data_IF_528495446626
#
_entry.id   IF_528495446626
#
_cell.length_a   1.000
_cell.length_b   1.000
_cell.length_c   1.000
_cell.angle_alpha   90.00
_cell.angle_beta   90.00
_cell.angle_gamma   90.00
#
_symmetry.space_group_name_H-M   'P 1'
#
loop_
_entity.id
_entity.type
_entity.pdbx_description
1 polymer ?
#
# COMPACT_ATOMS: atom_id res chain seq x y z
N UNK A 1 16.45 -27.47 -26.10
CA UNK A 1 16.15 -26.31 -26.16
C UNK A 1 17.76 -25.59 -26.14
N UNK A 2 17.88 -24.81 -27.38
CA UNK A 2 19.50 -24.15 -27.09
C UNK A 2 19.80 -23.09 -25.63
N UNK A 3 20.79 -23.08 -25.40
CA UNK A 3 21.16 -22.63 -24.27
C UNK A 3 21.62 -20.95 -24.23
N UNK A 4 21.59 -20.38 -25.86
CA UNK A 4 20.51 -19.11 -26.14
C UNK A 4 19.26 -18.69 -25.96
N UNK A 5 18.57 -19.78 -25.97
CA UNK A 5 16.92 -19.58 -25.77
C UNK A 5 17.08 -18.99 -24.25
N UNK A 6 17.44 -19.89 -23.61
CA UNK A 6 17.40 -20.37 -22.11
C UNK A 6 17.47 -18.93 -20.87
N UNK A 7 18.61 -18.10 -21.93
CA UNK A 7 19.18 -17.28 -21.28
C UNK A 7 18.67 -16.02 -21.54
N UNK A 8 18.14 -15.94 -22.91
CA UNK A 8 17.56 -14.79 -23.50
C UNK A 8 15.43 -14.97 -23.01
N UNK A 9 15.04 -15.96 -22.74
CA UNK A 9 14.18 -15.89 -21.62
C UNK A 9 14.59 -15.20 -20.44
N UNK A 10 15.29 -15.75 -19.54
CA UNK A 10 16.31 -15.42 -18.25
C UNK A 10 16.02 -14.08 -18.07
N UNK A 11 16.68 -13.46 -19.36
CA UNK A 11 16.48 -12.08 -19.19
C UNK A 11 15.90 -11.46 -19.49
N UNK A 12 14.82 -11.77 -20.08
CA UNK A 12 13.86 -11.53 -20.27
C UNK A 12 12.62 -11.11 -19.27
N UNK A 13 12.48 -12.14 -18.44
CA UNK A 13 12.08 -12.25 -17.23
C UNK A 13 12.32 -11.35 -15.71
N UNK A 14 13.99 -11.08 -15.93
CA UNK A 14 14.41 -10.90 -14.83
C UNK A 14 14.01 -9.15 -15.49
N UNK A 15 14.27 -8.60 -16.76
CA UNK A 15 13.59 -6.95 -17.33
C UNK A 15 12.21 -6.53 -16.87
N UNK A 16 11.19 -7.80 -17.24
CA UNK A 16 10.04 -7.54 -16.65
C UNK A 16 9.40 -7.64 -15.36
N UNK A 17 10.34 -8.31 -15.21
CA UNK A 17 10.27 -8.55 -13.47
C UNK A 17 10.85 -7.11 -12.48
N UNK A 18 12.31 -6.48 -13.10
CA UNK A 18 12.18 -5.32 -12.27
C UNK A 18 11.75 -4.27 -13.02
N UNK A 19 11.46 -4.22 -13.98
CA UNK A 19 10.74 -3.06 -14.66
C UNK A 19 9.10 -3.10 -13.84
N UNK A 20 8.50 -3.74 -13.78
CA UNK A 20 7.31 -4.33 -12.96
C UNK A 20 7.35 -3.71 -11.42
N UNK A 21 8.33 -3.85 -11.06
CA UNK A 21 8.72 -3.48 -9.56
C UNK A 21 9.08 -2.06 -9.15
N UNK A 22 8.90 -1.23 -9.88
CA UNK A 22 9.90 0.51 -10.13
C UNK A 22 8.25 1.11 -10.20
N UNK A 23 6.78 1.37 -9.23
CA UNK A 23 6.86 2.67 -8.60
C UNK A 23 7.95 3.46 -7.73
N UNK A 24 8.56 4.09 -8.24
CA UNK A 24 9.15 5.48 -7.48
C UNK A 24 8.36 6.55 -6.94
N UNK A 25 8.13 5.51 -5.88
CA UNK A 25 7.14 6.74 -5.01
C UNK A 25 8.06 7.57 -4.07
N UNK A 26 8.69 8.58 -4.77
CA UNK A 26 9.57 9.83 -3.86
C UNK A 26 8.53 10.63 -3.51
N UNK A 27 7.95 9.82 -2.34
CA UNK A 27 7.28 10.85 -1.39
C UNK A 27 8.24 11.96 -1.30
N UNK A 28 8.06 13.28 -0.54
CA UNK A 28 8.25 14.21 -0.04
C UNK A 28 8.40 14.21 1.24
N UNK A 29 9.15 13.27 1.57
CA UNK A 29 8.75 13.31 3.45
C UNK A 29 9.38 14.37 4.67
N UNK A 30 8.18 15.11 4.34
CA UNK A 30 7.63 15.82 5.31
C UNK A 30 7.81 15.27 6.74
N UNK A 31 8.39 16.12 7.94
CA UNK A 31 7.90 15.36 9.16
C UNK A 31 6.49 15.47 9.40
N UNK A 32 5.82 14.54 9.53
CA UNK A 32 4.08 15.22 9.90
C UNK A 32 3.89 14.46 11.57
N UNK A 33 3.77 15.25 12.28
CA UNK A 33 3.50 15.17 13.91
C UNK A 33 2.76 13.62 13.94
N UNK A 34 3.12 13.19 15.03
CA UNK A 34 2.77 11.45 15.60
C UNK A 34 1.70 11.87 15.78
N UNK A 35 0.96 10.59 15.83
CA UNK A 35 -0.84 10.43 15.92
C UNK A 35 -0.78 10.91 17.24
N UNK A 36 -0.10 9.92 18.72
CA UNK A 36 -0.57 10.35 20.02
C UNK A 36 -0.72 11.33 20.18
N UNK A 37 0.32 12.93 19.70
CA UNK A 37 0.50 14.28 19.87
C UNK A 37 -0.58 14.84 19.37
N UNK A 38 -0.77 14.51 18.00
CA UNK A 38 -2.25 15.08 17.60
C UNK A 38 -3.24 14.79 18.41
N UNK A 39 -3.94 13.25 18.86
CA UNK A 39 -4.97 13.28 19.55
C UNK A 39 -4.58 13.84 21.24
N UNK A 40 -3.89 13.88 21.33
CA UNK A 40 -3.55 14.82 23.13
C UNK A 40 -3.68 16.01 23.03
N UNK A 41 -3.10 17.06 21.59
CA UNK A 41 -3.29 18.74 21.85
C UNK A 41 -3.98 18.94 20.85
N UNK A 42 -5.32 18.28 20.18
CA UNK A 42 -5.41 18.82 18.43
C UNK A 42 -5.48 19.99 18.14
N UNK A 43 -5.54 21.16 18.83
CA UNK A 43 -5.94 22.53 18.12
C UNK A 43 -4.13 22.94 18.36
N UNK A 44 -3.60 22.41 18.52
CA UNK A 44 -1.77 22.57 18.42
C UNK A 44 -1.21 22.52 17.16
N UNK A 45 -1.77 21.69 16.75
CA UNK A 45 -1.37 20.99 14.94
C UNK A 45 -2.38 21.52 13.74
N UNK A 46 -3.57 22.19 14.22
CA UNK A 46 -4.16 22.95 13.14
C UNK A 46 -3.49 23.56 12.36
N UNK A 47 -3.20 23.39 10.85
CA UNK A 47 -2.42 24.14 9.85
C UNK A 47 -1.02 23.60 9.83
N UNK A 48 -0.92 22.31 10.62
CA UNK A 48 0.40 21.09 9.63
C UNK A 48 -0.03 20.15 8.74
N UNK A 49 1.10 20.30 7.75
CA UNK A 49 0.57 19.53 6.85
C UNK A 49 1.10 17.70 7.45
N UNK A 50 0.37 17.35 7.14
CA UNK A 50 -0.11 15.59 7.32
C UNK A 50 -0.17 14.29 6.34
N UNK A 51 0.48 13.40 6.38
CA UNK A 51 0.54 12.77 5.57
C UNK A 51 -0.46 11.03 5.89
N UNK A 52 -1.67 10.33 5.77
CA UNK A 52 -2.21 9.31 5.95
C UNK A 52 -2.06 8.56 5.23
N UNK A 53 -2.68 7.33 5.82
CA UNK A 53 -2.83 5.65 5.05
C UNK A 53 -3.89 5.46 5.91
N UNK A 54 -4.60 5.46 5.30
CA UNK A 54 -6.00 5.29 5.92
C UNK A 54 -7.12 4.30 5.04
N UNK A 55 -8.21 3.41 5.70
CA UNK A 55 -9.29 2.72 5.47
C UNK A 55 -10.52 3.96 5.50
N UNK A 56 -10.92 3.48 4.39
CA UNK A 56 -12.31 4.45 4.19
C UNK A 56 -13.43 3.98 4.91
N UNK A 57 -13.90 4.06 5.90
CA UNK A 57 -15.36 3.41 6.17
C UNK A 57 -16.61 3.72 6.17
N UNK A 58 -16.62 5.25 5.84
CA UNK A 58 -18.19 5.71 5.44
C UNK A 58 -17.77 6.77 4.29
N UNK A 59 -18.55 6.87 3.24
CA UNK A 59 -18.08 8.28 2.42
C UNK A 59 -19.98 9.27 2.04
N UNK A 60 -19.80 9.90 2.46
CA UNK A 60 -20.86 11.12 2.94
C UNK A 60 -20.81 11.88 1.53
N UNK A 61 -21.61 11.10 0.51
CA UNK A 61 -21.73 12.27 -1.07
C UNK A 61 -22.28 13.43 -0.89
N UNK A 62 -23.48 13.96 0.18
CA UNK A 62 -24.02 15.17 0.36
C UNK A 62 -22.73 16.25 0.89
N UNK A 63 -22.12 16.26 1.85
CA UNK A 63 -20.96 16.94 2.34
C UNK A 63 -19.86 17.07 1.07
N UNK A 64 -19.65 16.31 0.10
CA UNK A 64 -18.65 15.96 -0.64
C UNK A 64 -17.43 15.79 -0.06
N UNK A 65 -17.83 14.53 1.37
CA UNK A 65 -16.29 15.06 1.99
C UNK A 65 -16.70 12.91 2.34
N UNK A 66 -15.58 12.72 3.23
CA UNK A 66 -15.10 11.23 3.53
C UNK A 66 -14.92 11.43 4.85
N UNK A 67 -15.77 10.42 5.32
CA UNK A 67 -15.78 10.31 6.92
C UNK A 67 -15.22 9.03 7.19
N UNK A 68 -13.94 9.22 7.43
CA UNK A 68 -12.74 8.43 8.04
C UNK A 68 -12.72 8.08 9.09
N UNK A 69 -13.47 7.30 10.15
CA UNK A 69 -12.70 6.41 10.99
C UNK A 69 -11.54 5.66 11.35
N UNK A 70 -10.72 6.06 11.97
CA UNK A 70 -9.45 5.45 12.32
C UNK A 70 -9.46 4.43 13.26
N UNK A 71 -10.52 3.09 12.51
CA UNK A 71 -10.07 1.58 13.02
C UNK A 71 -9.03 1.26 13.15
N UNK A 72 -8.22 1.42 14.30
CA UNK A 72 -6.91 1.23 14.54
C UNK A 72 -5.49 0.68 13.03
N UNK A 73 -5.47 1.84 12.58
CA UNK A 73 -4.87 1.97 11.49
C UNK A 73 -3.41 2.39 12.29
N UNK A 74 -2.44 1.62 11.79
CA UNK A 74 -1.01 2.29 11.76
C UNK A 74 -0.58 3.11 10.78
N UNK A 75 -0.69 4.68 11.86
CA UNK A 75 0.16 5.72 10.87
C UNK A 75 1.75 5.18 10.85
N UNK A 76 2.54 4.82 9.70
CA UNK A 76 3.54 4.39 9.36
C UNK A 76 4.21 5.59 9.12
N UNK A 77 4.70 6.62 10.28
CA UNK A 77 5.80 7.82 10.41
C UNK A 77 6.69 7.51 9.57
N UNK A 78 6.93 7.66 8.01
CA UNK A 78 8.66 7.07 7.24
C UNK A 78 8.90 8.14 7.40
N UNK A 79 9.96 8.35 8.82
CA UNK A 79 10.76 9.54 8.99
C UNK A 79 12.29 9.39 8.37
N UNK A 80 12.63 10.26 8.07
CA UNK A 80 14.12 10.32 7.26
C UNK A 80 15.68 9.96 8.05
N UNK A 81 15.44 9.21 8.83
CA UNK A 81 16.44 8.13 9.61
C UNK A 81 16.36 6.48 9.32
N UNK A 82 15.36 6.11 8.46
CA UNK A 82 15.24 4.90 8.22
C UNK A 82 14.17 4.37 8.60
N UNK A 83 13.21 3.23 7.58
CA UNK A 83 12.02 2.89 8.21
C UNK A 83 12.01 2.26 9.57
N UNK A 84 11.55 3.09 10.77
CA UNK A 84 11.08 2.57 11.91
C UNK A 84 9.38 2.45 11.65
N UNK A 85 9.13 1.02 11.42
CA UNK A 85 7.86 0.92 11.71
C UNK A 85 7.60 0.56 13.03
N UNK A 86 7.23 1.29 14.14
CA UNK A 86 6.84 1.45 15.25
C UNK A 86 5.54 1.32 14.77
N UNK A 87 5.37 -0.67 15.81
CA UNK A 87 4.08 -1.43 15.21
C UNK A 87 3.77 -1.37 16.96
N UNK A 88 3.53 -0.06 17.89
CA UNK A 88 3.96 0.11 19.30
C UNK A 88 3.13 0.63 19.34
N UNK A 89 1.53 1.09 19.48
CA UNK A 89 0.93 0.95 20.34
C UNK A 89 -0.42 1.06 19.62
N UNK A 90 -1.41 -0.26 19.61
CA UNK A 90 -2.78 -0.23 19.64
C UNK A 90 -3.47 0.88 20.45
N UNK A 91 -3.39 2.04 20.20
CA UNK A 91 -4.59 3.26 21.27
C UNK A 91 -5.48 2.56 20.98
N UNK A 92 -6.47 2.08 21.94
CA UNK A 92 -8.07 1.71 21.29
C UNK A 92 -8.65 3.06 20.98
N UNK A 93 -8.68 4.29 21.02
CA UNK A 93 -9.07 5.31 20.32
C UNK A 93 -9.70 5.41 19.21
N UNK A 94 -10.96 5.40 18.77
CA UNK A 94 -11.34 5.43 17.67
C UNK A 94 -11.37 7.11 17.68
N UNK A 95 -10.57 7.41 16.73
CA UNK A 95 -10.83 8.98 16.31
C UNK A 95 -11.27 8.65 15.08
N UNK A 96 -12.38 10.28 14.66
CA UNK A 96 -12.92 10.11 13.55
C UNK A 96 -12.31 11.25 12.81
N UNK A 97 -12.02 11.08 11.77
CA UNK A 97 -11.42 12.25 11.05
C UNK A 97 -12.38 12.70 9.77
N UNK A 98 -12.99 13.58 9.16
CA UNK A 98 -13.50 14.16 8.11
C UNK A 98 -12.69 14.54 7.08
N UNK A 99 -12.25 14.10 6.05
CA UNK A 99 -11.22 14.34 4.98
C UNK A 99 -12.10 15.56 4.26
N UNK A 100 -11.89 16.46 3.79
CA UNK A 100 -12.72 17.06 2.32
C UNK A 100 -11.37 17.17 1.79
N UNK A 101 -11.81 16.89 0.38
CA UNK A 101 -11.00 16.67 -0.77
C UNK A 101 -10.93 18.28 -1.58
N UNK A 102 -10.21 18.51 -2.37
CA UNK A 102 -10.15 20.21 -2.93
C UNK A 102 -10.81 19.22 -4.21
N UNK A 103 -10.84 18.43 -5.04
CA UNK A 103 -11.54 17.68 -5.93
C UNK A 103 -12.65 16.67 -5.31
N UNK A 104 -13.76 17.54 -5.91
CA UNK A 104 -15.01 16.39 -5.93
C UNK A 104 -15.38 14.98 -6.07
N UNK A 105 -14.76 15.12 -7.28
CA UNK A 105 -14.69 13.95 -8.51
C UNK A 105 -13.94 12.83 -8.09
N UNK A 106 -12.78 13.29 -7.20
CA UNK A 106 -12.03 12.09 -6.68
C UNK A 106 -13.09 10.88 -5.54
N UNK A 107 -13.84 11.75 -4.76
CA UNK A 107 -14.64 11.03 -3.77
C UNK A 107 -15.60 9.83 -4.13
N UNK A 108 -16.06 10.83 -5.91
CA UNK A 108 -17.37 9.34 -6.78
C UNK A 108 -16.71 8.00 -7.24
N UNK A 109 -15.10 7.74 -6.95
CA UNK A 109 -14.06 6.94 -7.21
C UNK A 109 -14.09 6.05 -5.96
N UNK A 110 -14.40 6.33 -5.21
CA UNK A 110 -13.80 6.00 -3.74
C UNK A 110 -14.98 5.28 -2.92
N UNK A 111 -15.06 3.74 -2.83
CA UNK A 111 -16.23 2.81 -2.09
C UNK A 111 -15.82 2.65 -0.55
N UNK A 112 -16.68 2.74 0.32
CA UNK A 112 -16.35 1.58 1.65
C UNK A 112 -15.76 1.24 2.01
N UNK A 113 -14.40 0.41 2.09
CA UNK A 113 -13.45 -0.22 2.22
C UNK A 113 -12.16 0.14 1.48
N UNK A 114 -12.45 0.63 0.55
CA UNK A 114 -11.34 1.28 -0.10
C UNK A 114 -9.90 1.51 1.18
N UNK A 115 -8.67 1.93 0.14
CA UNK A 115 -7.41 2.54 1.16
C UNK A 115 -7.54 3.58 0.47
N UNK A 116 -7.01 4.84 1.08
CA UNK A 116 -5.94 5.89 0.43
C UNK A 116 -5.00 6.18 1.23
N UNK A 117 -4.64 6.91 0.33
CA UNK A 117 -2.99 7.57 0.89
C UNK A 117 -3.52 9.11 0.87
N UNK A 118 -3.89 9.99 1.93
CA UNK A 118 -4.25 11.56 2.19
C UNK A 118 -2.92 12.47 2.11
N UNK A 119 -2.67 13.46 1.45
CA UNK A 119 -1.54 14.44 2.66
C UNK A 119 -2.88 15.69 1.74
N UNK A 120 -2.59 16.32 2.87
CA UNK A 120 -3.41 17.52 3.57
C UNK A 120 -2.67 18.68 4.64
N UNK A 121 -3.50 19.41 5.14
CA UNK A 121 -3.34 19.91 6.79
C UNK A 121 -4.73 20.13 7.18
N UNK A 122 -4.50 19.71 9.03
CA UNK A 122 -5.36 19.44 9.39
C UNK A 122 -6.05 20.71 10.05
N UNK A 123 -7.10 21.04 9.76
CA UNK A 123 -7.98 21.96 10.86
C UNK A 123 -9.71 21.13 11.39
N UNK A 124 -9.76 22.42 12.19
CA UNK A 124 -10.82 22.21 13.25
C UNK A 124 -10.45 21.21 14.32
N UNK A 125 -9.69 22.07 14.92
CA UNK A 125 -9.02 21.01 16.21
C UNK A 125 -8.95 19.33 15.55
N UNK A 126 -7.66 19.68 14.63
CA UNK A 126 -7.55 17.98 14.12
C UNK A 126 -8.64 17.23 13.16
N UNK A 127 -9.90 17.89 13.70
CA UNK A 127 -11.43 16.91 13.49
C UNK A 127 -11.48 16.98 11.92
N UNK A 128 -11.00 18.11 10.73
CA UNK A 128 -10.94 17.93 9.36
C UNK A 128 -9.24 17.76 8.58
N UNK A 129 -9.24 16.92 8.23
CA UNK A 129 -8.32 16.99 7.24
C UNK A 129 -8.62 17.20 6.01
N UNK A 130 -8.14 18.65 5.35
CA UNK A 130 -8.45 19.16 4.27
C UNK A 130 -7.09 18.29 3.17
N UNK A 131 -7.91 17.80 2.46
CA UNK A 131 -7.04 17.14 1.67
C UNK A 131 -6.30 17.72 0.09
N UNK A 132 -5.11 18.58 -0.25
CA UNK A 132 -4.65 18.39 -1.31
C UNK A 132 -4.60 17.20 -2.33
N UNK A 133 -3.96 16.37 -1.47
CA UNK A 133 -4.15 15.27 -2.85
C UNK A 133 -4.47 14.23 -2.22
N UNK A 134 -4.82 13.34 -3.03
CA UNK A 134 -5.73 11.73 -2.42
C UNK A 134 -5.42 10.90 -3.49
N UNK A 135 -4.56 9.90 -3.31
CA UNK A 135 -4.29 8.88 -3.97
C UNK A 135 -4.55 7.60 -3.67
N UNK A 136 -5.44 7.27 -4.16
CA UNK A 136 -6.19 5.68 -4.14
C UNK A 136 -5.45 4.05 -4.40
N UNK A 137 -5.03 3.74 -3.09
CA UNK A 137 -4.12 2.62 -3.10
C UNK A 137 -4.62 1.18 -3.84
N UNK A 138 -6.37 1.16 -3.23
CA UNK A 138 -7.30 -0.30 -3.51
C UNK A 138 -8.96 0.59 -3.64
N UNK A 139 -9.37 0.56 -4.43
CA UNK A 139 -10.55 1.10 -5.01
C UNK A 139 -11.80 0.34 -3.71
N UNK A 140 -11.52 -1.16 -3.73
CA UNK A 140 -12.46 -1.78 -3.35
C UNK A 140 -11.76 -2.41 -1.98
N UNK A 141 -12.46 -3.37 -1.35
CA UNK A 141 -11.60 -4.95 -1.12
C UNK A 141 -11.60 -6.30 -1.73
N UNK A 142 -12.09 -5.75 -2.75
CA UNK A 142 -11.79 -6.94 -4.34
C UNK A 142 -10.97 -6.42 -5.21
N UNK A 143 -10.20 -5.26 -5.27
CA UNK A 143 -8.98 -4.90 -5.54
C UNK A 143 -7.71 -5.70 -5.06
N UNK A 144 -7.66 -5.72 -3.78
CA UNK A 144 -6.74 -6.86 -3.44
C UNK A 144 -6.82 -8.03 -3.62
N UNK A 145 -7.94 -8.71 -4.16
CA UNK A 145 -8.00 -9.99 -4.32
C UNK A 145 -7.05 -10.21 -5.78
N UNK A 146 -7.30 -9.40 -6.78
CA UNK A 146 -6.65 -9.08 -8.07
C UNK A 146 -5.46 -9.28 -8.09
N UNK A 147 -4.71 -8.89 -7.28
CA UNK A 147 -3.09 -8.40 -6.88
C UNK A 147 -2.58 -9.91 -6.64
N UNK A 148 -3.47 -10.00 -5.51
CA UNK A 148 -3.18 -11.82 -4.95
C UNK A 148 -3.32 -12.38 -5.98
N UNK A 149 -4.08 -12.69 -6.75
CA UNK A 149 -4.39 -13.60 -7.88
C UNK A 149 -3.53 -13.38 -8.80
N UNK A 150 -3.04 -12.50 -8.97
CA UNK A 150 -2.07 -12.02 -10.64
C UNK A 150 -0.72 -12.87 -10.33
N UNK A 151 -0.39 -12.46 -8.93
CA UNK A 151 0.83 -12.52 -8.20
C UNK A 151 0.86 -14.20 -7.62
N UNK A 152 -0.16 -14.68 -7.13
CA UNK A 152 -0.46 -16.25 -6.95
C UNK A 152 -0.16 -17.24 -8.61
N UNK A 153 -0.87 -16.79 -9.74
CA UNK A 153 -0.66 -17.18 -10.60
C UNK A 153 0.62 -17.34 -11.29
N UNK A 154 1.33 -15.91 -11.24
CA UNK A 154 2.77 -15.69 -11.63
C UNK A 154 4.03 -16.42 -11.30
N UNK A 155 3.71 -16.81 -10.27
CA UNK A 155 4.34 -17.87 -8.56
C UNK A 155 4.24 -19.22 -8.93
N UNK A 156 2.49 -19.22 -9.38
CA UNK A 156 2.34 -21.09 -10.00
C UNK A 156 3.30 -21.22 -11.31
N UNK A 157 2.84 -20.27 -12.32
CA UNK A 157 3.41 -20.77 -13.73
C UNK A 157 5.16 -21.20 -13.71
N UNK A 158 5.41 -20.10 -12.71
CA UNK A 158 7.35 -19.83 -12.46
C UNK A 158 7.34 -21.48 -11.71
N UNK A 159 6.82 -22.21 -10.55
CA UNK A 159 7.10 -23.65 -10.43
C UNK A 159 6.43 -24.10 -10.86
N UNK A 160 5.70 -24.61 -11.85
CA UNK A 160 5.68 -25.48 -12.69
C UNK A 160 6.67 -25.23 -13.80
N UNK A 161 6.67 -24.01 -14.29
CA UNK A 161 8.01 -23.99 -15.28
C UNK A 161 9.32 -24.81 -14.83
N UNK A 162 9.22 -24.21 -13.16
CA UNK A 162 10.45 -24.79 -12.80
C UNK A 162 10.54 -26.33 -12.75
N UNK A 163 9.51 -26.31 -12.64
CA UNK A 163 9.31 -28.58 -12.20
C UNK A 163 9.51 -29.14 -13.67
N UNK A 164 9.11 -28.28 -14.84
CA UNK A 164 9.17 -29.43 -16.34
C UNK A 164 10.32 -29.05 -16.54
N UNK A 165 11.24 -28.72 -15.95
CA UNK A 165 13.01 -28.69 -16.13
C UNK A 165 13.80 -29.39 -15.37
N UNK A 166 13.38 -29.13 -13.84
CA UNK A 166 13.94 -29.71 -12.82
C UNK A 166 12.97 -30.71 -11.50
N UNK A 167 13.74 -31.85 -11.58
CA UNK A 167 12.94 -32.55 -10.38
C UNK A 167 13.53 -32.18 -8.85
N UNK A 168 12.78 -32.51 -8.29
CA UNK A 168 13.20 -32.59 -6.70
C UNK A 168 13.98 -34.02 -6.54
N UNK A 169 15.30 -34.13 -6.17
CA UNK A 169 15.89 -35.27 -5.54
C UNK A 169 14.98 -35.06 -3.49
N UNK A 170 14.48 -35.99 -3.02
CA UNK A 170 14.63 -35.73 -1.67
C UNK A 170 15.44 -36.18 -1.10
N UNK A 171 15.99 -37.82 -1.21
CA UNK A 171 17.18 -37.93 -0.75
C UNK A 171 18.59 -37.18 -0.78
N UNK A 172 18.74 -36.63 -1.97
CA UNK A 172 19.86 -35.31 -1.75
C UNK A 172 19.46 -33.98 -1.13
N UNK A 173 18.55 -33.59 -1.06
CA UNK A 173 17.91 -32.53 -1.08
C UNK A 173 18.30 -31.70 -1.88
N UNK A 174 18.27 -31.95 -3.41
CA UNK A 174 18.92 -31.26 -4.68
C UNK A 174 17.48 -31.62 -5.85
N UNK A 175 18.32 -30.64 -6.75
CA UNK A 175 17.32 -30.42 -8.05
C UNK A 175 18.13 -30.77 -9.13
N UNK A 176 17.76 -32.29 -9.54
CA UNK A 176 18.05 -32.42 -10.63
C UNK A 176 17.04 -32.28 -11.86
N UNK A 177 18.44 -32.03 -13.17
CA UNK A 177 17.63 -31.50 -14.41
C UNK A 177 17.06 -32.61 -15.09
N UNK A 178 16.03 -32.34 -15.45
CA UNK A 178 14.77 -33.42 -16.11
C UNK A 178 15.29 -34.13 -17.53
N UNK A 179 15.74 -35.57 -17.48
CA UNK A 179 16.61 -35.80 -18.73
C UNK A 179 17.85 -36.09 -18.68
N UNK A 180 18.82 -35.71 -17.65
CA UNK A 180 19.79 -36.59 -17.75
C UNK A 180 19.84 -37.47 -16.18
N UNK A 181 20.02 -38.71 -16.73
CA UNK A 181 20.45 -40.22 -16.27
C UNK A 181 21.60 -40.78 -16.52
#
# INVERSE_FOLDING_TARGET
MNRKRRILAIGFLLVVTVGMNVPYATTDLRSSPEKADVSSNPAQFDGEDVFYFVQVDEVDEREEALVVVFKNTSAVGIALDGLRVDTEDVVHDRHEVTIRPVDPSVIAEIEPGARIQVFGTLSEESSVLVAEEIVVDYRDSRDWIYVLGISLFGMSLAIVHFFRYWHPNPSELSFQKRGES
#
